data_IF_305320375629
#
_entry.id   IF_305320375629
#
_cell.length_a   1.000
_cell.length_b   1.000
_cell.length_c   1.000
_cell.angle_alpha   90.00
_cell.angle_beta   90.00
_cell.angle_gamma   90.00
#
_symmetry.space_group_name_H-M   'P 1'
#
loop_
_entity.id
_entity.type
_entity.pdbx_description
1 polymer ?
#
# COMPACT_ATOMS: atom_id res chain seq x y z
N UNK A 1 1.88 8.44 23.37
CA UNK A 1 2.53 7.34 22.58
C UNK A 1 1.11 6.92 21.79
N UNK A 2 1.14 6.30 20.67
CA UNK A 2 0.39 6.09 19.59
C UNK A 2 0.35 4.99 19.45
N UNK A 3 -0.40 3.61 19.05
CA UNK A 3 -0.08 2.73 19.12
C UNK A 3 -0.51 2.12 17.27
N UNK A 4 0.54 1.84 16.79
CA UNK A 4 0.66 1.35 15.35
C UNK A 4 -0.58 0.40 15.18
N UNK A 5 -1.10 0.36 13.84
CA UNK A 5 -2.37 0.11 13.56
C UNK A 5 -2.38 -1.01 12.04
N UNK A 6 -1.09 -0.84 11.79
CA UNK A 6 -0.44 -1.19 10.04
C UNK A 6 0.57 -1.58 10.01
N UNK A 7 1.06 -2.48 9.25
CA UNK A 7 2.72 -2.89 8.70
C UNK A 7 2.33 -3.22 7.12
N UNK A 8 3.00 -2.39 6.45
CA UNK A 8 3.13 -2.43 5.07
C UNK A 8 4.67 -2.57 4.42
N UNK A 9 4.14 -4.00 3.72
CA UNK A 9 5.31 -4.70 3.23
C UNK A 9 5.17 -5.27 1.78
N UNK A 10 6.10 -5.15 1.16
CA UNK A 10 6.87 -5.95 0.09
C UNK A 10 5.68 -7.09 -0.22
N UNK A 11 5.04 -7.69 -1.06
CA UNK A 11 5.00 -9.22 -1.66
C UNK A 11 5.99 -10.37 -1.38
N UNK A 12 7.21 -10.04 -1.76
CA UNK A 12 8.68 -10.80 -1.69
C UNK A 12 8.90 -11.04 0.10
N UNK A 13 8.60 -9.76 1.00
CA UNK A 13 8.76 -9.54 2.53
C UNK A 13 6.95 -10.59 2.77
N UNK A 14 6.29 -10.56 2.30
CA UNK A 14 5.31 -11.09 2.66
C UNK A 14 5.28 -12.53 2.84
N UNK A 15 6.08 -13.19 1.44
CA UNK A 15 5.72 -14.86 1.08
C UNK A 15 6.94 -15.06 1.72
N UNK A 16 8.17 -14.25 2.30
CA UNK A 16 9.54 -14.63 3.23
C UNK A 16 8.51 -15.02 4.88
N UNK A 17 7.96 -13.93 5.47
CA UNK A 17 7.10 -13.78 6.94
C UNK A 17 6.42 -15.37 6.75
N UNK A 18 5.62 -15.65 6.05
CA UNK A 18 4.92 -16.86 5.55
C UNK A 18 5.65 -18.24 5.72
N UNK A 19 6.80 -18.23 5.96
CA UNK A 19 7.52 -19.62 6.00
C UNK A 19 8.45 -19.29 7.15
N UNK A 20 8.48 -18.42 7.89
CA UNK A 20 9.18 -18.23 9.39
C UNK A 20 8.70 -19.05 10.26
N UNK A 21 9.45 -19.99 10.65
CA UNK A 21 8.88 -21.27 11.85
C UNK A 21 8.18 -20.60 12.84
N UNK A 22 8.29 -19.11 13.28
CA UNK A 22 7.98 -18.67 15.05
C UNK A 22 6.76 -17.71 14.23
N UNK A 23 6.35 -17.81 13.12
CA UNK A 23 4.93 -17.26 12.83
C UNK A 23 3.80 -18.25 12.54
N UNK A 24 4.80 -19.54 11.78
CA UNK A 24 3.83 -20.60 11.54
C UNK A 24 3.50 -21.24 12.87
N UNK A 25 4.51 -21.62 13.80
CA UNK A 25 4.21 -22.02 15.15
C UNK A 25 3.20 -21.24 15.76
N UNK A 26 3.52 -20.00 15.35
CA UNK A 26 2.24 -18.76 16.64
C UNK A 26 0.52 -19.15 16.06
N UNK A 27 0.44 -19.08 14.66
CA UNK A 27 -0.34 -19.73 14.21
C UNK A 27 -1.08 -20.73 14.32
N UNK A 28 -0.53 -21.79 14.15
CA UNK A 28 -0.98 -23.13 14.96
C UNK A 28 -1.64 -23.27 16.04
N UNK A 29 -0.51 -22.50 17.26
CA UNK A 29 -1.67 -22.17 18.32
C UNK A 29 -2.95 -21.36 18.45
N UNK A 30 -2.69 -20.18 17.77
CA UNK A 30 -4.21 -20.04 17.65
C UNK A 30 -5.27 -20.71 16.95
N UNK A 31 -5.35 -21.92 16.68
CA UNK A 31 -6.21 -22.73 16.04
C UNK A 31 -6.42 -22.72 14.38
N UNK A 32 -5.88 -22.06 13.56
CA UNK A 32 -5.91 -22.09 12.49
C UNK A 32 -5.48 -23.68 11.81
N UNK A 33 -6.50 -23.95 11.32
CA UNK A 33 -6.61 -25.60 10.98
C UNK A 33 -5.55 -26.00 10.07
N UNK A 34 -5.15 -25.10 8.90
CA UNK A 34 -4.01 -25.05 7.37
C UNK A 34 -3.08 -24.33 7.72
N UNK A 35 -2.09 -24.32 8.14
CA UNK A 35 -0.48 -23.48 8.24
C UNK A 35 -0.14 -23.77 7.04
N UNK A 36 -0.31 -24.63 6.03
CA UNK A 36 0.26 -24.39 4.45
C UNK A 36 1.02 -22.57 4.41
N UNK A 37 2.11 -22.29 3.66
CA UNK A 37 2.38 -21.17 3.36
C UNK A 37 1.67 -20.10 2.38
N UNK A 38 0.46 -21.26 1.95
CA UNK A 38 -0.51 -20.94 0.80
C UNK A 38 -2.05 -20.39 1.33
N UNK A 39 -1.96 -20.84 2.20
CA UNK A 39 -2.96 -20.39 2.89
C UNK A 39 -3.81 -19.12 4.32
N UNK A 40 -1.91 -18.95 4.49
CA UNK A 40 -1.96 -17.86 5.55
C UNK A 40 -2.21 -16.36 4.56
N UNK A 41 -3.57 -16.23 5.31
CA UNK A 41 -4.02 -15.39 4.89
C UNK A 41 -3.36 -13.41 5.47
N UNK A 42 -3.65 -12.38 4.88
CA UNK A 42 -3.13 -10.85 5.14
C UNK A 42 -3.64 -10.69 6.65
N UNK A 43 -5.01 -11.16 6.85
CA UNK A 43 -5.89 -11.48 8.03
C UNK A 43 -5.24 -11.92 9.49
N UNK A 44 -5.00 -13.56 8.92
CA UNK A 44 -4.20 -14.30 9.55
C UNK A 44 -2.69 -13.71 10.45
N UNK A 45 -1.89 -12.94 9.35
CA UNK A 45 -0.79 -12.49 9.65
C UNK A 45 -0.97 -11.18 10.89
N UNK A 46 -2.05 -10.30 10.58
CA UNK A 46 -2.49 -9.16 11.16
C UNK A 46 -2.58 -10.02 12.50
N UNK A 47 -3.74 -10.72 12.75
CA UNK A 47 -3.80 -11.21 14.47
C UNK A 47 -2.89 -11.75 14.82
N UNK A 48 -1.97 -12.48 13.82
CA UNK A 48 -0.23 -12.99 14.97
C UNK A 48 0.40 -11.84 15.15
N UNK A 49 0.47 -10.72 14.61
CA UNK A 49 1.06 -9.29 15.19
C UNK A 49 0.34 -8.80 16.11
N UNK A 50 -1.08 -9.00 15.78
CA UNK A 50 -1.75 -8.10 16.92
C UNK A 50 -1.67 -6.72 15.78
N UNK A 51 -2.41 -6.38 14.88
CA UNK A 51 -2.04 -5.37 14.28
C UNK A 51 -3.64 -5.41 13.40
N UNK A 52 -4.22 -3.88 13.09
CA UNK A 52 -5.56 -4.14 12.26
C UNK A 52 -5.37 -4.24 11.15
N UNK A 53 -4.32 -3.88 10.13
CA UNK A 53 -4.06 -3.93 8.77
C UNK A 53 -2.40 -4.30 8.57
N UNK A 54 -2.36 -5.66 7.62
CA UNK A 54 -1.25 -5.98 6.83
C UNK A 54 -1.74 -5.49 5.05
N UNK A 55 -0.94 -4.21 4.81
CA UNK A 55 -0.86 -3.86 3.65
C UNK A 55 0.31 -4.51 3.21
N UNK A 56 -0.06 -5.43 1.94
CA UNK A 56 0.80 -5.67 0.59
C UNK A 56 1.04 -5.06 -0.44
N UNK A 57 2.05 -4.20 -0.52
CA UNK A 57 1.99 -3.39 -1.68
C UNK A 57 2.91 -4.26 -2.69
N UNK A 58 2.17 -4.54 -3.89
CA UNK A 58 2.82 -5.31 -5.32
C UNK A 58 2.16 -4.77 -6.71
N UNK A 59 3.37 -3.55 -6.51
CA UNK A 59 3.07 -2.35 -7.71
C UNK A 59 4.71 -2.62 -8.46
N UNK A 60 4.62 -3.33 -9.52
CA UNK A 60 5.64 -3.39 -10.72
C UNK A 60 5.65 -2.24 -11.70
N UNK A 61 6.26 -1.37 -11.89
CA UNK A 61 6.74 -0.20 -12.91
C UNK A 61 7.86 -0.70 -13.80
N UNK A 62 7.48 0.07 -14.87
CA UNK A 62 8.62 -0.22 -15.92
C UNK A 62 9.27 0.80 -15.56
N UNK A 63 10.65 1.24 -15.08
CA UNK A 63 11.83 1.92 -15.09
C UNK A 63 12.65 2.21 -16.49
N UNK A 64 12.51 2.14 -17.02
CA UNK A 64 13.09 2.13 -18.71
C UNK A 64 12.64 3.51 -19.25
N UNK A 65 13.86 4.17 -19.83
CA UNK A 65 13.38 5.55 -20.74
C UNK A 65 12.05 5.34 -21.82
N UNK A 66 11.44 6.14 -22.19
CA UNK A 66 10.70 6.10 -23.42
C UNK A 66 11.80 5.36 -24.29
N UNK A 67 11.16 4.27 -25.13
CA UNK A 67 12.10 3.84 -26.49
C UNK A 67 12.68 2.77 -26.03
N UNK A 68 13.71 2.06 -24.61
CA UNK A 68 14.23 1.25 -24.45
C UNK A 68 13.32 -0.53 -23.93
N UNK A 69 14.40 -0.88 -23.63
CA UNK A 69 14.03 -2.35 -23.21
C UNK A 69 12.75 -2.18 -22.10
N UNK A 70 11.97 -2.57 -21.85
CA UNK A 70 11.09 -2.31 -20.84
C UNK A 70 12.21 -3.69 -19.28
N UNK A 71 12.88 -2.30 -18.36
CA UNK A 71 13.35 -3.13 -17.07
C UNK A 71 12.13 -2.75 -15.73
N UNK A 72 11.59 -3.93 -15.46
CA UNK A 72 10.54 -4.04 -14.58
C UNK A 72 10.91 -3.56 -12.92
N UNK A 73 10.51 -2.71 -12.92
CA UNK A 73 11.32 -2.37 -10.94
C UNK A 73 10.24 -2.42 -9.98
N UNK A 74 10.36 -2.68 -8.80
CA UNK A 74 8.99 -2.44 -7.87
C UNK A 74 9.00 -1.17 -6.98
N UNK A 75 7.74 -0.50 -7.30
CA UNK A 75 7.69 0.88 -6.41
C UNK A 75 8.19 0.76 -5.02
N UNK A 76 7.79 -0.49 -4.31
CA UNK A 76 8.02 -0.54 -3.39
C UNK A 76 9.24 -1.77 -3.15
N UNK A 77 10.16 -1.41 -2.36
CA UNK A 77 11.21 -1.97 -2.26
C UNK A 77 10.85 -3.09 -1.02
N UNK A 78 11.73 -4.26 -1.91
CA UNK A 78 11.68 -5.74 -0.74
C UNK A 78 12.65 -5.52 0.55
N UNK A 79 13.47 -4.80 0.76
CA UNK A 79 14.56 -4.36 1.89
C UNK A 79 13.91 -3.15 3.34
N UNK A 80 12.82 -2.88 2.52
CA UNK A 80 11.84 -1.90 3.73
C UNK A 80 10.72 -2.44 4.36
N UNK A 81 10.19 -2.68 5.96
CA UNK A 81 8.88 -2.71 6.23
C UNK A 81 8.76 -1.44 6.79
N UNK A 82 7.19 -0.99 6.58
CA UNK A 82 6.59 -0.11 7.49
C UNK A 82 5.83 0.00 8.53
N UNK A 83 5.80 0.19 9.55
CA UNK A 83 4.72 -0.07 11.08
C UNK A 83 4.83 0.99 10.78
N UNK A 84 3.28 1.97 10.92
CA UNK A 84 2.74 3.07 11.33
C UNK A 84 1.65 3.17 11.47
N UNK A 85 0.77 4.20 12.16
CA UNK A 85 -0.59 4.53 12.41
C UNK A 85 -0.85 5.11 10.92
N UNK A 86 -2.29 4.30 10.60
CA UNK A 86 -2.63 4.84 9.79
C UNK A 86 -3.84 5.44 10.05
N UNK A 87 -4.94 6.51 9.83
CA UNK A 87 -6.31 7.06 9.78
C UNK A 87 -7.01 5.82 9.52
N UNK A 88 -8.22 5.57 10.45
CA UNK A 88 -9.31 4.64 10.35
C UNK A 88 -10.90 5.66 9.88
N UNK A 89 -10.58 6.76 10.12
CA UNK A 89 -11.14 8.19 9.93
C UNK A 89 -10.79 9.12 8.83
N UNK A 90 -12.17 9.23 8.79
CA UNK A 90 -11.85 10.88 7.10
C UNK A 90 -11.67 12.10 8.50
N UNK A 91 -11.34 12.07 9.79
CA UNK A 91 -11.50 13.46 10.72
C UNK A 91 -9.57 13.52 10.91
N UNK A 92 -9.51 14.64 10.44
CA UNK A 92 -8.16 15.63 9.98
C UNK A 92 -7.30 15.57 11.49
N UNK A 93 -8.61 15.25 12.35
CA UNK A 93 -7.75 15.72 13.65
C UNK A 93 -7.24 14.27 14.62
N UNK A 94 -7.46 13.14 13.56
CA UNK A 94 -6.95 12.04 13.98
C UNK A 94 -5.47 11.46 13.54
N UNK A 95 -4.88 11.54 14.39
CA UNK A 95 -3.69 11.37 14.23
C UNK A 95 -2.81 9.92 13.22
N UNK A 96 -2.01 10.58 12.34
CA UNK A 96 -1.64 9.38 11.18
C UNK A 96 -0.19 9.74 10.61
N UNK A 97 0.24 8.78 9.81
CA UNK A 97 1.26 9.19 9.43
C UNK A 97 1.18 10.22 8.13
N UNK A 98 -0.05 9.71 7.32
CA UNK A 98 -0.46 10.79 6.22
C UNK A 98 -1.21 10.52 5.72
N UNK A 99 -2.07 11.36 4.88
CA UNK A 99 -3.44 11.55 4.33
C UNK A 99 -3.43 12.03 2.81
N UNK A 100 -4.29 11.51 2.08
CA UNK A 100 -4.40 12.16 0.66
C UNK A 100 -4.95 13.10 0.89
N UNK A 101 -5.26 14.47 0.22
CA UNK A 101 -5.87 15.24 -0.11
C UNK A 101 -6.60 15.14 -1.39
N UNK A 102 -7.97 15.49 -1.80
CA UNK A 102 -8.41 15.56 -2.97
C UNK A 102 -9.06 17.29 -2.57
N UNK A 103 -8.44 17.80 -3.76
CA UNK A 103 -9.11 19.11 -4.35
C UNK A 103 -9.98 18.90 -5.03
N UNK A 104 -11.39 19.38 -5.31
CA UNK A 104 -12.68 19.54 -5.86
C UNK A 104 -12.73 21.04 -6.96
N UNK A 105 -11.89 22.13 -6.38
CA UNK A 105 -12.40 23.47 -7.29
C UNK A 105 -12.63 23.17 -8.69
N UNK A 106 -11.79 23.10 -10.02
CA UNK A 106 -11.61 22.65 -11.06
C UNK A 106 -12.38 21.28 -11.62
N UNK A 107 -13.80 21.42 -10.82
CA UNK A 107 -14.21 20.07 -11.14
C UNK A 107 -14.00 18.63 -11.43
N UNK A 108 -13.06 18.41 -10.42
CA UNK A 108 -12.26 17.18 -9.38
C UNK A 108 -13.41 16.42 -8.69
N UNK A 109 -13.60 15.59 -8.85
CA UNK A 109 -14.33 14.80 -8.01
C UNK A 109 -13.73 13.40 -7.12
N UNK A 110 -14.11 12.85 -6.35
CA UNK A 110 -13.42 12.00 -5.76
C UNK A 110 -13.36 10.80 -6.41
N UNK A 111 -12.47 9.70 -6.64
CA UNK A 111 -12.51 9.20 -7.87
C UNK A 111 -12.42 9.21 -9.34
N UNK A 112 -12.06 10.32 -9.51
CA UNK A 112 -11.67 11.20 -11.18
C UNK A 112 -13.02 11.38 -11.71
N UNK A 113 -13.03 12.31 -12.10
CA UNK A 113 -14.48 13.12 -13.32
C UNK A 113 -14.10 13.06 -14.67
N UNK A 114 -14.68 11.57 -15.00
CA UNK A 114 -14.77 11.32 -16.48
C UNK A 114 -15.47 12.22 -17.51
N UNK A 115 -14.77 12.91 -18.40
CA UNK A 115 -15.85 13.97 -19.21
C UNK A 115 -15.61 12.93 -20.60
N UNK A 116 -16.49 12.97 -21.95
CA UNK A 116 -15.99 12.72 -22.79
C UNK A 116 -16.19 13.80 -23.87
N UNK A 117 -15.70 14.06 -24.91
CA UNK A 117 -16.35 15.03 -26.19
C UNK A 117 -15.59 15.06 -27.55
N UNK A 118 -15.98 15.25 -28.27
CA UNK A 118 -15.36 15.24 -29.57
C UNK A 118 -14.36 16.30 -29.77
N UNK A 119 -13.47 15.94 -30.14
CA UNK A 119 -12.71 16.92 -30.90
C UNK A 119 -12.43 16.64 -32.23
N UNK A 120 -12.60 17.51 -32.86
CA UNK A 120 -12.78 18.05 -35.10
C UNK A 120 -11.52 17.98 -35.06
N UNK A 121 -10.74 18.96 -34.31
CA UNK A 121 -9.27 18.98 -35.06
C UNK A 121 -8.40 17.50 -35.30
N UNK A 122 -8.46 16.82 -34.13
CA UNK A 122 -8.04 15.54 -34.10
C UNK A 122 -9.03 14.39 -34.65
N UNK A 123 -9.92 14.71 -35.23
CA UNK A 123 -11.24 14.10 -35.63
C UNK A 123 -11.61 12.66 -34.61
N UNK A 124 -11.49 13.07 -33.45
CA UNK A 124 -11.13 11.94 -32.47
C UNK A 124 -12.29 12.29 -31.46
N UNK A 125 -12.71 11.42 -30.27
CA UNK A 125 -13.22 11.12 -28.94
C UNK A 125 -12.57 11.50 -28.07
N UNK A 126 -12.23 12.49 -27.35
CA UNK A 126 -11.38 12.82 -26.30
C UNK A 126 -11.94 12.32 -25.09
N UNK A 127 -11.60 11.04 -24.14
CA UNK A 127 -12.22 10.87 -22.73
C UNK A 127 -11.05 11.55 -21.79
N UNK A 128 -11.56 12.83 -20.93
CA UNK A 128 -10.46 12.82 -20.36
C UNK A 128 -10.90 12.56 -18.54
N UNK A 129 -10.05 12.33 -17.55
CA UNK A 129 -10.41 12.14 -16.11
C UNK A 129 -9.37 13.72 -15.61
N UNK A 130 -10.41 14.03 -14.68
CA UNK A 130 -10.11 14.65 -13.79
C UNK A 130 -9.77 14.49 -12.01
N UNK A 131 -8.51 14.71 -12.01
CA UNK A 131 -8.43 13.99 -10.55
C UNK A 131 -7.31 14.86 -9.70
N UNK A 132 -7.94 15.79 -9.21
CA UNK A 132 -6.36 16.65 -8.39
C UNK A 132 -6.32 15.93 -6.73
N UNK A 133 -5.29 15.16 -6.67
CA UNK A 133 -4.98 14.67 -5.44
C UNK A 133 -3.56 15.06 -5.47
N UNK A 134 -3.42 14.66 -3.80
CA UNK A 134 -1.90 14.83 -3.11
C UNK A 134 -1.84 14.34 -1.64
N UNK A 135 -0.61 13.23 -1.57
CA UNK A 135 -0.55 12.62 -0.58
C UNK A 135 0.19 13.18 0.41
N UNK A 136 -0.13 13.55 1.58
CA UNK A 136 0.86 14.60 2.22
C UNK A 136 1.28 13.54 3.60
N UNK A 137 2.38 13.41 3.72
CA UNK A 137 3.08 12.80 5.31
C UNK A 137 2.26 13.86 6.72
N UNK A 138 2.29 13.87 7.25
CA UNK A 138 1.23 14.72 8.35
C UNK A 138 2.27 14.42 9.44
N UNK A 139 2.55 13.35 10.41
CA UNK A 139 3.09 13.11 11.12
C UNK A 139 4.25 11.96 10.86
N UNK A 140 5.46 12.62 10.64
CA UNK A 140 6.65 10.99 10.60
C UNK A 140 6.46 10.31 11.52
N UNK A 141 6.81 10.62 12.48
CA UNK A 141 6.37 10.07 14.27
C UNK A 141 5.96 9.15 14.39
N UNK A 142 4.13 9.03 13.42
CA UNK A 142 3.36 8.29 13.40
C UNK A 142 4.05 6.94 12.80
N UNK A 143 4.93 6.83 12.40
CA UNK A 143 5.70 5.59 11.82
C UNK A 143 7.01 5.09 11.73
N UNK A 144 7.52 3.97 11.65
CA UNK A 144 9.32 3.69 11.44
C UNK A 144 8.96 2.52 10.47
N UNK A 145 10.38 3.00 9.57
CA UNK A 145 10.95 2.04 8.44
C UNK A 145 11.89 1.17 9.27
N UNK A 146 11.45 0.06 9.13
CA UNK A 146 12.34 -1.15 8.99
C UNK A 146 13.36 -1.00 7.75
N UNK A 147 14.68 -1.20 8.05
CA UNK A 147 15.40 -1.31 7.06
C UNK A 147 15.72 -2.84 7.03
N UNK A 148 16.75 -3.37 6.29
CA UNK A 148 17.14 -4.40 5.71
C UNK A 148 16.34 -5.72 5.92
N UNK A 149 15.37 -6.01 6.57
CA UNK A 149 14.27 -6.90 6.80
C UNK A 149 14.46 -8.39 5.74
N UNK A 150 14.74 -8.36 4.02
CA UNK A 150 15.37 -9.05 3.15
C UNK A 150 16.84 -9.87 3.33
N UNK A 151 17.30 -9.37 3.73
CA UNK A 151 18.74 -9.52 3.58
C UNK A 151 19.30 -10.50 4.19
N UNK A 152 20.08 -11.87 3.77
CA UNK A 152 20.99 -13.11 4.00
C UNK A 152 21.46 -12.67 5.19
#
# INVERSE_FOLDING_TARGET
>A
GLWPNALIINRKVFRNLRNVEQIVDRLKYQGFVDVRPQMVTRAAMAACFDLDYVIVADCPKDSAAEGQDTTIANIWSDEYAMVCRVATTQDIREPCIGRTFHWGEDGSQIGGLIESYRDESVRSDVVRVRHDVDEVVLYVEAGHLLSNVTTI
#
